data_IF_793760022832
#
_entry.id   IF_793760022832
#
_cell.length_a   1.000
_cell.length_b   1.000
_cell.length_c   1.000
_cell.angle_alpha   90.00
_cell.angle_beta   90.00
_cell.angle_gamma   90.00
#
_symmetry.space_group_name_H-M   'P 1'
#
loop_
_entity.id
_entity.type
_entity.pdbx_description
1 polymer ?
#
# COMPACT_ATOMS: atom_id res chain seq x y z
N UNK A 1 -12.88 -6.44 4.95
CA UNK A 1 -12.18 -6.48 3.59
C UNK A 1 -11.10 -7.00 4.13
N UNK A 2 -10.42 -8.17 2.87
CA UNK A 2 -9.10 -8.56 3.03
C UNK A 2 -8.35 -8.02 2.23
N UNK A 3 -6.80 -7.41 2.32
CA UNK A 3 -5.91 -6.64 1.70
C UNK A 3 -5.00 -7.24 1.50
N UNK A 4 -4.08 -7.93 0.64
CA UNK A 4 -2.47 -7.77 0.69
C UNK A 4 -1.61 -6.88 0.59
N UNK A 5 -0.71 -6.34 1.05
CA UNK A 5 -0.07 -5.59 0.62
C UNK A 5 1.31 -5.86 0.89
N UNK A 6 2.26 -5.61 -0.58
CA UNK A 6 3.57 -6.37 -1.29
C UNK A 6 4.19 -4.70 -0.56
N UNK A 7 5.68 -4.55 0.04
CA UNK A 7 6.21 -3.69 0.06
C UNK A 7 7.76 -4.04 -0.27
N UNK A 8 8.43 -3.32 -1.57
CA UNK A 8 9.06 -3.39 -1.88
C UNK A 8 10.03 -2.15 -1.86
N UNK A 9 11.15 -2.50 -1.88
CA UNK A 9 12.19 -0.95 -1.53
C UNK A 9 13.67 -1.85 -0.76
N UNK A 10 13.88 -0.93 0.13
CA UNK A 10 15.29 -1.44 0.91
C UNK A 10 15.06 -2.92 1.57
N UNK A 11 13.79 -2.77 2.31
CA UNK A 11 13.74 -4.45 2.54
C UNK A 11 11.82 -4.82 1.92
N UNK A 12 12.12 -5.98 1.13
CA UNK A 12 10.62 -6.37 0.91
C UNK A 12 9.85 -7.45 1.76
N UNK A 13 8.29 -6.83 1.72
CA UNK A 13 7.45 -7.24 2.97
C UNK A 13 6.50 -7.85 2.26
N UNK A 14 5.54 -8.89 2.83
CA UNK A 14 4.58 -9.27 2.31
C UNK A 14 3.41 -9.11 3.76
N UNK A 15 2.07 -8.29 3.81
CA UNK A 15 1.67 -8.14 5.14
C UNK A 15 -0.06 -8.51 4.19
N UNK A 16 -0.57 -9.02 4.73
CA UNK A 16 -2.33 -9.17 5.04
C UNK A 16 -2.99 -7.82 6.33
N UNK A 17 -3.56 -7.41 5.63
CA UNK A 17 -4.94 -6.63 6.50
C UNK A 17 -6.38 -6.68 6.55
N UNK A 18 -6.56 -6.54 7.47
CA UNK A 18 -8.43 -6.55 7.50
C UNK A 18 -8.56 -5.44 7.80
N UNK A 19 -9.54 -4.50 7.04
CA UNK A 19 -9.79 -3.29 6.62
C UNK A 19 -11.79 -2.95 6.39
N UNK A 20 -12.01 -2.20 7.00
CA UNK A 20 -13.20 -1.52 6.77
C UNK A 20 -13.77 -1.51 5.42
N UNK A 21 -14.49 -1.51 4.87
CA UNK A 21 -15.26 -1.27 3.15
C UNK A 21 -14.85 0.62 3.22
N UNK A 22 -14.31 0.78 2.61
CA UNK A 22 -14.21 2.28 1.89
C UNK A 22 -12.56 2.63 2.41
N UNK A 23 -11.98 1.76 3.04
CA UNK A 23 -10.45 1.77 3.49
C UNK A 23 -9.64 2.40 2.18
N UNK A 24 -8.87 3.12 2.08
CA UNK A 24 -8.06 3.76 1.23
C UNK A 24 -6.30 3.21 1.50
N UNK A 25 -5.85 3.56 0.10
CA UNK A 25 -4.19 3.27 0.68
C UNK A 25 -3.92 3.94 1.72
N UNK A 26 -4.26 5.40 1.34
CA UNK A 26 -3.60 5.89 2.99
C UNK A 26 -3.60 5.31 4.39
N UNK A 27 -4.70 4.50 4.06
CA UNK A 27 -5.06 4.13 5.58
C UNK A 27 -4.35 2.50 6.19
N UNK A 28 -3.72 2.31 4.78
CA UNK A 28 -2.88 0.98 4.89
C UNK A 28 -1.25 1.94 5.51
N UNK A 29 -1.31 2.59 4.65
CA UNK A 29 0.27 3.36 4.98
C UNK A 29 0.70 3.94 6.31
N UNK A 30 -0.84 4.43 7.29
CA UNK A 30 -0.72 4.97 8.47
C UNK A 30 -0.61 3.48 8.99
N UNK A 31 -1.22 2.63 9.02
CA UNK A 31 -1.11 1.38 9.84
C UNK A 31 0.18 0.89 9.82
N UNK A 32 0.79 0.90 8.59
CA UNK A 32 2.29 -0.13 8.54
C UNK A 32 3.63 1.22 9.03
N UNK A 33 3.02 2.80 9.31
CA UNK A 33 3.86 3.64 9.60
C UNK A 33 4.63 4.15 8.27
N UNK A 34 4.11 4.35 7.33
CA UNK A 34 5.08 4.86 6.45
C UNK A 34 4.12 5.87 6.00
N UNK A 35 5.28 7.29 5.53
CA UNK A 35 4.77 8.61 4.79
C UNK A 35 4.00 8.42 3.76
N UNK A 36 3.16 8.61 3.02
CA UNK A 36 2.77 8.75 1.56
C UNK A 36 4.09 9.46 1.06
N UNK A 37 4.81 10.23 1.41
CA UNK A 37 5.64 10.98 0.45
C UNK A 37 6.59 10.22 -0.07
N UNK A 38 6.86 9.71 -1.23
CA UNK A 38 8.36 9.22 -1.89
C UNK A 38 7.92 7.30 -2.17
N UNK A 39 6.90 7.28 -2.30
CA UNK A 39 6.45 6.14 -2.62
C UNK A 39 5.29 5.96 -3.79
N UNK A 40 5.98 5.27 -4.47
CA UNK A 40 4.29 4.63 -6.04
C UNK A 40 3.79 3.46 -5.33
N UNK A 41 2.38 3.74 -5.61
CA UNK A 41 1.34 2.23 -4.98
C UNK A 41 0.81 2.21 -6.77
N UNK A 42 0.29 0.71 -6.72
CA UNK A 42 0.35 0.35 -7.97
C UNK A 42 -1.05 -1.23 -7.04
N UNK A 43 -2.28 -1.23 -7.44
CA UNK A 43 -3.19 -2.62 -7.63
C UNK A 43 -3.22 -2.53 -8.97
N UNK A 44 -3.43 -4.28 -9.18
CA UNK A 44 -3.11 -4.74 -10.24
C UNK A 44 -2.76 -4.55 -11.19
N UNK A 45 -1.11 -3.88 -11.08
CA UNK A 45 -0.14 -3.28 -12.02
C UNK A 45 -0.63 -2.09 -12.86
N UNK A 46 -1.71 -1.64 -11.91
CA UNK A 46 -1.88 -0.21 -12.42
C UNK A 46 -1.35 1.07 -11.50
N UNK A 47 -0.78 2.23 -11.52
CA UNK A 47 -0.55 2.88 -10.73
C UNK A 47 -1.82 3.86 -9.66
N UNK A 48 -1.59 4.47 -8.43
CA UNK A 48 -2.99 4.12 -7.90
C UNK A 48 -2.73 5.54 -7.49
N UNK A 49 -3.45 6.47 -6.71
CA UNK A 49 -3.15 7.69 -5.88
C UNK A 49 -3.38 7.43 -4.35
N UNK A 50 -2.90 8.16 -3.43
CA UNK A 50 -2.57 7.56 -2.10
C UNK A 50 -4.33 7.65 -1.35
N UNK A 51 -5.06 8.16 -2.35
CA UNK A 51 -6.49 8.22 -2.34
C UNK A 51 -7.05 6.84 -2.51
N UNK A 52 -7.00 6.24 -3.44
CA UNK A 52 -7.09 5.43 -4.12
C UNK A 52 -8.06 4.03 -2.93
N UNK A 53 -9.46 4.13 -2.93
CA UNK A 53 -10.04 3.12 -2.69
C UNK A 53 -10.02 0.84 -2.59
N UNK A 54 -9.69 0.98 -1.17
CA UNK A 54 -9.29 -0.94 -1.34
C UNK A 54 -10.67 -1.52 -1.53
N UNK A 55 -10.58 -2.62 -2.45
CA UNK A 55 -11.46 -3.31 -2.27
C UNK A 55 -11.36 -4.77 -1.82
N UNK A 56 -12.02 -5.55 -1.15
CA UNK A 56 -11.65 -7.03 -1.18
C UNK A 56 -11.32 -7.23 -1.96
N UNK A 57 -9.72 -8.62 -1.50
CA UNK A 57 -9.34 -9.19 -2.19
C UNK A 57 -8.15 -8.44 -3.00
N UNK A 58 -7.66 -6.94 -3.07
CA UNK A 58 -7.24 -6.13 -3.84
C UNK A 58 -5.29 -6.57 -2.69
N UNK A 59 -4.72 -6.37 -3.91
CA UNK A 59 -3.03 -6.81 -3.57
C UNK A 59 -2.48 -5.37 -4.00
N UNK A 60 -2.32 -4.91 -3.02
CA UNK A 60 -1.27 -3.48 -3.07
C UNK A 60 -0.34 -3.61 -3.40
N UNK A 61 0.82 -2.95 -3.84
CA UNK A 61 1.70 -3.09 -4.22
C UNK A 61 2.43 -1.53 -3.43
N UNK A 62 3.21 -1.21 -2.53
CA UNK A 62 4.18 -0.16 -2.12
C UNK A 62 5.53 -0.33 -2.38
N UNK A 63 5.85 0.73 -3.85
CA UNK A 63 6.92 1.00 -4.21
C UNK A 63 7.77 1.82 -3.24
N UNK A 64 8.43 2.01 -2.31
CA UNK A 64 9.45 2.79 -1.93
C UNK A 64 10.34 3.36 -2.31
N UNK A 65 10.47 4.72 -2.94
CA UNK A 65 11.19 5.45 -3.64
C UNK A 65 12.32 5.66 -2.81
N UNK A 66 12.40 5.39 -1.36
CA UNK A 66 12.91 6.35 -0.66
C UNK A 66 14.57 5.37 -1.03
N UNK A 67 15.38 6.28 -1.15
CA UNK A 67 16.81 6.26 -1.35
C UNK A 67 17.52 5.44 -0.38
N UNK A 68 16.55 5.16 1.33
CA UNK A 68 16.99 5.05 2.45
C UNK A 68 18.34 6.15 3.13
N UNK A 69 18.00 7.52 1.72
CA UNK A 69 18.64 8.71 2.67
C UNK A 69 18.05 9.24 3.60
#
# INVERSE_FOLDING_TARGET
>A
MKIKVEIIGAQNAVREFELKQGSSVRDVLRQLGIPPDGCVYFIRDEPVPVDEELRDGDVLTVLSAASGG
#
